data_IF_295511689138
#
_entry.id   IF_295511689138
#
_cell.length_a   1.000
_cell.length_b   1.000
_cell.length_c   1.000
_cell.angle_alpha   90.00
_cell.angle_beta   90.00
_cell.angle_gamma   90.00
#
_symmetry.space_group_name_H-M   'P 1'
#
loop_
_entity.id
_entity.type
_entity.pdbx_description
1 polymer ?
#
# COMPACT_ATOMS: atom_id res chain seq x y z
N UNK A 1 10.72 -23.88 1.59
CA UNK A 1 10.32 -22.47 1.53
C UNK A 1 9.89 -21.89 3.09
N UNK A 2 10.20 -21.36 3.96
CA UNK A 2 9.84 -20.82 4.77
C UNK A 2 8.77 -19.55 4.69
N UNK A 3 7.98 -19.84 4.92
CA UNK A 3 6.50 -18.32 4.54
C UNK A 3 6.90 -17.31 5.68
N UNK A 4 7.01 -16.12 5.70
CA UNK A 4 7.67 -14.98 6.69
C UNK A 4 5.84 -15.06 7.36
N UNK A 5 6.08 -15.08 8.63
CA UNK A 5 5.55 -14.87 9.50
C UNK A 5 5.11 -13.01 9.74
N UNK A 6 3.41 -12.92 9.81
CA UNK A 6 3.24 -11.95 9.57
C UNK A 6 3.64 -11.04 11.38
N UNK A 7 4.16 -9.61 11.34
CA UNK A 7 4.86 -9.19 12.28
C UNK A 7 3.76 -8.37 12.81
N UNK A 8 3.05 -8.14 14.32
CA UNK A 8 2.16 -7.42 14.48
C UNK A 8 2.93 -5.63 14.73
N UNK A 9 2.29 -4.75 14.01
CA UNK A 9 2.79 -3.11 14.45
C UNK A 9 3.12 -2.97 16.10
N UNK A 10 3.67 -1.72 16.37
CA UNK A 10 4.09 -1.57 18.15
C UNK A 10 2.77 -1.13 18.16
N UNK A 11 2.61 -1.20 19.72
CA UNK A 11 1.61 -0.57 20.52
C UNK A 11 0.92 0.84 19.88
N UNK A 12 -0.64 1.14 19.78
CA UNK A 12 -1.12 2.23 19.24
C UNK A 12 -1.01 2.44 17.80
N UNK A 13 -0.31 1.89 16.88
CA UNK A 13 -0.30 1.39 15.57
C UNK A 13 -0.78 0.65 14.90
N UNK A 14 -1.12 1.15 13.44
CA UNK A 14 -1.69 0.07 12.98
C UNK A 14 -1.02 -0.35 11.54
N UNK A 15 -1.04 -1.28 11.01
CA UNK A 15 -0.59 -2.18 10.00
C UNK A 15 -1.30 -2.33 9.02
N UNK A 16 -0.71 -1.45 7.64
CA UNK A 16 -1.74 -1.81 6.77
C UNK A 16 -1.01 -2.79 5.58
N UNK A 17 -1.41 -4.26 5.29
CA UNK A 17 -1.02 -5.13 3.74
C UNK A 17 -2.06 -4.46 2.64
N UNK A 18 -1.22 -4.17 1.54
CA UNK A 18 -1.69 -4.08 0.52
C UNK A 18 -0.95 -4.95 -0.45
N UNK A 19 -1.25 -5.09 -1.64
CA UNK A 19 -1.27 -5.92 -3.12
C UNK A 19 -1.83 -5.33 -4.12
N UNK A 20 -1.03 -5.76 -5.09
CA UNK A 20 -1.59 -5.33 -6.63
C UNK A 20 -1.01 -6.36 -7.26
N UNK A 21 -2.63 -7.05 -8.20
CA UNK A 21 -2.05 -7.76 -9.06
C UNK A 21 -2.44 -7.56 -10.91
N UNK A 22 -1.56 -8.54 -11.82
CA UNK A 22 -2.21 -8.18 -13.03
C UNK A 22 -2.74 -9.62 -13.33
N UNK A 23 -3.38 -10.14 -13.74
CA UNK A 23 -3.76 -11.39 -14.60
C UNK A 23 -3.34 -11.98 -15.67
N UNK A 24 -3.52 -13.46 -15.96
CA UNK A 24 -2.92 -13.50 -17.63
C UNK A 24 -4.23 -12.83 -18.74
N UNK A 25 -5.44 -12.58 -17.98
CA UNK A 25 -6.16 -12.07 -19.05
C UNK A 25 -6.37 -10.60 -19.05
N UNK A 26 -5.41 -10.01 -18.62
CA UNK A 26 -5.47 -8.68 -18.93
C UNK A 26 -5.88 -7.75 -17.59
N UNK A 27 -6.73 -8.91 -17.16
CA UNK A 27 -7.11 -7.89 -15.78
C UNK A 27 -6.85 -7.36 -14.43
N UNK A 28 -7.23 -6.49 -13.96
CA UNK A 28 -6.32 -6.61 -12.48
C UNK A 28 -7.02 -6.97 -11.29
N UNK A 29 -6.32 -6.35 -10.41
CA UNK A 29 -6.82 -6.40 -8.76
C UNK A 29 -6.12 -5.47 -7.57
N UNK A 30 -6.74 -5.34 -6.76
CA UNK A 30 -5.70 -4.25 -5.28
C UNK A 30 -6.45 -4.95 -4.44
N UNK A 31 -5.87 -4.95 -3.20
CA UNK A 31 -6.11 -5.42 -2.05
C UNK A 31 -5.68 -4.88 -0.76
N UNK A 32 -6.09 -4.62 0.52
CA UNK A 32 -6.18 -3.78 1.55
C UNK A 32 -6.62 -4.43 2.99
N UNK A 33 -5.35 -4.96 3.76
CA UNK A 33 -5.87 -5.15 5.34
C UNK A 33 -5.30 -4.53 6.28
N UNK A 34 -6.26 -3.76 6.66
CA UNK A 34 -5.67 -2.99 8.09
C UNK A 34 -5.61 -3.75 9.52
N UNK A 35 -4.75 -4.05 10.43
CA UNK A 35 -4.65 -4.81 11.42
C UNK A 35 -3.80 -3.86 12.89
N UNK A 36 -4.47 -3.97 13.88
CA UNK A 36 -3.94 -3.41 15.12
C UNK A 36 -2.93 -4.26 15.49
N UNK A 37 -2.15 -3.98 16.63
CA UNK A 37 -0.86 -4.72 17.43
C UNK A 37 -1.82 -5.91 18.24
N UNK A 38 -2.58 -6.00 18.37
CA UNK A 38 -3.14 -7.97 18.58
C UNK A 38 -3.63 -8.78 17.30
N UNK A 39 -3.31 -7.96 16.33
CA UNK A 39 -3.67 -8.63 14.87
C UNK A 39 -5.36 -8.34 14.79
N UNK A 40 -5.94 -7.37 15.67
CA UNK A 40 -7.06 -7.41 15.07
C UNK A 40 -7.68 -6.56 13.92
N UNK A 41 -8.49 -7.10 12.75
CA UNK A 41 -9.13 -6.56 11.91
C UNK A 41 -9.79 -5.47 11.64
N UNK A 42 -9.10 -4.35 11.38
CA UNK A 42 -10.05 -3.02 11.92
C UNK A 42 -10.52 -2.61 10.18
N UNK A 43 -10.33 -2.98 8.88
CA UNK A 43 -11.19 -2.76 7.87
C UNK A 43 -10.06 -3.48 6.66
N UNK A 44 -10.64 -3.57 5.50
CA UNK A 44 -10.21 -3.91 4.25
C UNK A 44 -10.87 -3.32 2.58
N UNK A 45 -10.12 -3.68 2.20
CA UNK A 45 -10.95 -3.21 0.54
C UNK A 45 -10.16 -4.15 -0.33
N UNK A 46 -10.86 -4.45 -1.54
CA UNK A 46 -10.61 -5.53 -2.57
C UNK A 46 -11.19 -4.44 -4.03
N UNK A 47 -10.33 -4.05 -4.50
CA UNK A 47 -10.37 -3.70 -6.25
C UNK A 47 -10.53 -4.79 -7.53
N UNK A 48 -11.50 -4.86 -8.17
CA UNK A 48 -11.08 -5.24 -9.72
C UNK A 48 -11.25 -3.81 -10.35
N UNK A 49 -10.31 -4.33 -11.62
CA UNK A 49 -9.51 -3.16 -12.74
C UNK A 49 -10.45 -4.47 -14.21
N UNK A 50 -11.10 -3.90 -14.83
CA UNK A 50 -10.98 -4.34 -16.43
C UNK A 50 -9.37 -4.66 -17.14
N UNK A 51 -8.77 -3.50 -16.59
CA UNK A 51 -7.17 -3.12 -17.25
C UNK A 51 -6.39 -3.64 -16.41
N UNK A 52 -5.43 -4.14 -16.42
CA UNK A 52 -3.81 -3.48 -15.94
C UNK A 52 -2.93 -3.84 -17.30
N UNK A 53 -2.53 -2.80 -17.09
CA UNK A 53 -0.89 -2.45 -17.71
C UNK A 53 0.09 -2.91 -17.98
N UNK A 54 0.26 -2.90 -15.94
CA UNK A 54 1.36 -3.20 -15.35
C UNK A 54 1.38 -3.48 -14.15
N UNK A 55 2.18 -4.28 -13.74
CA UNK A 55 2.06 -5.12 -12.54
C UNK A 55 2.58 -3.95 -11.37
N UNK A 56 3.65 -3.38 -11.82
CA UNK A 56 4.15 -2.41 -10.68
C UNK A 56 3.17 -1.47 -10.08
N UNK A 57 2.59 -0.29 -11.53
CA UNK A 57 1.68 0.14 -11.47
C UNK A 57 0.55 -0.39 -10.41
N UNK A 58 -0.17 -1.42 -10.74
CA UNK A 58 -1.19 -2.39 -9.88
C UNK A 58 -0.91 -1.98 -8.32
N UNK A 59 0.58 -2.33 -7.85
CA UNK A 59 0.80 -2.28 -6.83
C UNK A 59 0.83 -0.86 -5.99
N UNK A 60 1.44 -0.02 -6.84
CA UNK A 60 1.38 1.74 -6.95
C UNK A 60 -0.17 2.14 -7.00
N UNK A 61 -1.04 1.65 -7.32
CA UNK A 61 -2.49 2.18 -6.96
C UNK A 61 -3.21 1.05 -6.02
N UNK A 62 -2.94 0.10 -5.46
CA UNK A 62 -3.11 -0.97 -4.02
C UNK A 62 -2.28 0.07 -3.03
N UNK A 63 -1.27 0.90 -3.24
CA UNK A 63 -1.18 1.50 -1.89
C UNK A 63 -1.69 2.64 -2.21
N UNK A 64 -1.67 3.45 -2.84
CA UNK A 64 -2.92 4.88 -3.34
C UNK A 64 -4.14 4.35 -2.02
N UNK A 65 -5.06 3.45 -2.44
CA UNK A 65 -5.78 2.84 -2.28
C UNK A 65 -5.88 2.76 -0.94
N UNK A 66 -4.80 1.54 -0.09
CA UNK A 66 -4.56 2.20 1.35
C UNK A 66 -4.57 3.01 2.14
N UNK A 67 -3.81 3.98 1.44
CA UNK A 67 -3.48 5.14 2.47
C UNK A 67 -4.98 5.84 2.73
N UNK A 68 -5.80 5.92 1.18
CA UNK A 68 -7.45 6.33 1.70
C UNK A 68 -8.10 5.22 2.52
N UNK A 69 -7.65 4.40 2.32
CA UNK A 69 -8.49 3.45 3.62
C UNK A 69 -8.33 3.89 4.93
N UNK A 70 -6.82 3.88 5.09
CA UNK A 70 -6.34 4.16 6.41
C UNK A 70 -6.71 5.40 6.62
N UNK A 71 -6.79 6.44 6.48
CA UNK A 71 -7.43 7.97 6.47
C UNK A 71 -9.09 7.86 7.01
N UNK A 72 -9.66 7.43 5.79
CA UNK A 72 -10.84 6.98 6.06
C UNK A 72 -11.67 6.49 7.47
N UNK A 73 -10.73 5.54 8.08
CA UNK A 73 -11.11 5.19 8.91
C UNK A 73 -10.29 5.52 10.76
N UNK A 74 -9.79 6.99 10.18
CA UNK A 74 -9.36 7.91 10.90
C UNK A 74 -7.95 7.50 11.72
N UNK A 75 -7.14 6.73 11.12
CA UNK A 75 -6.05 6.38 11.57
C UNK A 75 -5.00 7.28 11.53
N UNK A 76 -3.80 7.69 12.75
CA UNK A 76 -3.00 8.48 12.33
C UNK A 76 -1.36 7.90 12.59
N UNK A 77 -1.61 6.86 12.78
CA UNK A 77 0.19 6.16 12.59
C UNK A 77 0.28 4.76 12.31
N UNK A 78 0.52 4.39 11.08
CA UNK A 78 0.14 3.55 10.13
C UNK A 78 1.68 3.11 9.39
N UNK A 79 1.65 1.97 9.53
CA UNK A 79 2.57 1.26 8.84
C UNK A 79 1.86 0.60 7.24
N UNK A 80 2.45 0.72 6.24
CA UNK A 80 2.38 0.24 5.05
C UNK A 80 2.96 -0.63 4.69
N UNK A 81 2.66 -2.28 4.76
CA UNK A 81 3.94 -3.41 4.18
C UNK A 81 3.21 -3.88 3.04
N UNK A 82 4.19 -4.03 1.66
CA UNK A 82 4.03 -4.89 0.58
C UNK A 82 5.15 -5.70 0.74
N UNK A 83 5.00 -6.78 -0.23
CA UNK A 83 6.15 -7.70 -0.67
C UNK A 83 6.98 -7.38 -2.02
N UNK A 84 6.55 -6.11 -2.50
CA UNK A 84 6.75 -5.66 -3.93
C UNK A 84 8.34 -4.31 -3.99
N UNK A 85 9.13 -5.37 -3.83
CA UNK A 85 10.54 -4.49 -3.91
C UNK A 85 10.81 -3.35 -4.78
N UNK A 86 10.22 -4.01 -5.58
CA UNK A 86 10.61 -2.49 -6.85
C UNK A 86 9.25 -1.31 -6.50
N UNK A 87 8.35 -1.22 -5.74
CA UNK A 87 8.07 -0.46 -5.25
C UNK A 87 8.37 0.06 -4.05
N UNK A 88 9.14 -0.29 -2.95
CA UNK A 88 9.96 0.33 -1.86
C UNK A 88 11.11 1.01 -2.33
N UNK A 89 11.74 0.11 -3.28
CA UNK A 89 12.75 1.21 -4.01
C UNK A 89 11.99 2.17 -4.80
N UNK A 90 11.28 2.42 -5.64
CA UNK A 90 10.62 3.80 -6.18
C UNK A 90 10.09 4.09 -4.95
N UNK A 91 9.46 3.94 -3.75
CA UNK A 91 9.17 5.15 -3.06
C UNK A 91 10.42 5.92 -2.15
N UNK A 92 12.05 4.91 -2.20
CA UNK A 92 12.85 5.74 -1.31
C UNK A 92 13.49 6.55 -2.34
N UNK A 93 13.43 6.44 -4.17
CA UNK A 93 13.96 7.23 -4.69
C UNK A 93 13.20 8.31 -4.82
N UNK A 94 13.32 9.52 -4.06
CA UNK A 94 12.77 10.67 -4.63
C UNK A 94 12.71 11.87 -5.61
N UNK A 95 13.88 12.08 -6.30
CA UNK A 95 14.39 12.23 -7.16
C UNK A 95 14.40 12.24 -8.76
N UNK A 96 14.57 10.88 -9.24
CA UNK A 96 14.82 10.73 -10.38
C UNK A 96 13.65 10.09 -11.29
N UNK A 97 12.39 10.55 -10.66
CA UNK A 97 11.30 9.56 -11.17
C UNK A 97 10.77 10.61 -12.04
N UNK A 98 11.25 10.50 -13.52
CA UNK A 98 10.52 11.03 -15.00
C UNK A 98 9.70 9.91 -15.26
N UNK A 99 8.63 9.47 -15.11
CA UNK A 99 7.50 8.28 -14.80
C UNK A 99 6.26 8.70 -14.47
N UNK A 100 5.48 7.67 -15.34
CA UNK A 100 4.18 7.67 -14.55
C UNK A 100 3.88 8.01 -13.11
N UNK A 101 4.96 6.82 -12.74
CA UNK A 101 5.26 6.57 -11.54
C UNK A 101 5.48 7.46 -10.45
N UNK A 102 5.48 8.91 -11.29
CA UNK A 102 6.44 9.74 -10.37
C UNK A 102 5.06 10.65 -9.86
N UNK A 103 4.04 10.60 -10.64
CA UNK A 103 2.63 11.36 -10.58
C UNK A 103 2.25 10.94 -9.27
N UNK A 104 1.81 9.51 -9.44
CA UNK A 104 1.03 8.87 -8.24
C UNK A 104 1.79 9.05 -6.86
N UNK A 105 3.13 8.62 -6.67
CA UNK A 105 3.50 8.38 -5.91
C UNK A 105 3.90 9.73 -4.99
N UNK A 106 4.02 10.79 -6.09
CA UNK A 106 3.86 12.25 -5.49
C UNK A 106 2.91 12.42 -4.28
N UNK A 107 1.19 12.01 -5.28
CA UNK A 107 0.10 12.09 -4.30
C UNK A 107 -0.06 11.30 -3.29
N UNK A 108 0.93 10.18 -3.40
CA UNK A 108 0.47 8.91 -2.19
C UNK A 108 1.19 10.21 -1.02
N UNK A 109 2.55 10.36 -1.37
CA UNK A 109 2.86 11.15 -0.31
C UNK A 109 1.84 12.61 0.18
N UNK A 110 1.68 13.06 -0.94
CA UNK A 110 0.30 14.16 -0.33
C UNK A 110 -0.68 13.90 0.43
N UNK A 111 -1.22 12.73 0.13
CA UNK A 111 -2.27 11.63 1.03
C UNK A 111 -2.31 11.76 2.41
N UNK A 112 -0.94 10.97 2.39
CA UNK A 112 0.03 10.31 3.64
C UNK A 112 0.36 11.76 4.69
N UNK A 113 0.43 12.50 4.00
CA UNK A 113 1.32 13.84 4.91
C UNK A 113 0.28 14.43 5.87
N UNK A 114 -1.20 14.03 6.17
CA UNK A 114 -1.79 14.23 7.43
C UNK A 114 -1.90 12.73 7.90
N UNK A 115 -0.84 12.14 8.35
CA UNK A 115 -1.18 10.89 9.21
C UNK A 115 0.18 11.41 9.92
N UNK A 116 0.04 11.68 11.26
CA UNK A 116 0.71 11.50 12.59
C UNK A 116 2.46 11.04 11.98
N UNK A 117 2.32 9.32 11.77
CA UNK A 117 3.38 8.68 11.43
C UNK A 117 2.86 7.85 9.77
N UNK A 118 4.00 7.70 9.10
CA UNK A 118 3.83 7.01 8.04
C UNK A 118 4.84 6.55 7.62
N UNK A 119 5.10 5.01 7.10
CA UNK A 119 6.14 4.49 6.55
C UNK A 119 5.98 3.32 5.75
N UNK A 120 6.51 2.81 4.57
CA UNK A 120 6.37 1.75 3.99
C UNK A 120 7.41 0.89 4.19
N UNK A 121 7.15 -0.12 4.17
CA UNK A 121 8.20 -1.47 4.21
C UNK A 121 8.00 -2.71 3.54
#
# INVERSE_FOLDING_TARGET
MKVPSWNPPGDGWLKCNFDGACYPDGKGATGAVIRDHNGTFHGGSAKWYGYCMDALMMEALAFRYAVILVKQRGATRVVFETDCQNLIHLWTMEDEQRSMFATILREIHDLGSSLVSFSLC
#
